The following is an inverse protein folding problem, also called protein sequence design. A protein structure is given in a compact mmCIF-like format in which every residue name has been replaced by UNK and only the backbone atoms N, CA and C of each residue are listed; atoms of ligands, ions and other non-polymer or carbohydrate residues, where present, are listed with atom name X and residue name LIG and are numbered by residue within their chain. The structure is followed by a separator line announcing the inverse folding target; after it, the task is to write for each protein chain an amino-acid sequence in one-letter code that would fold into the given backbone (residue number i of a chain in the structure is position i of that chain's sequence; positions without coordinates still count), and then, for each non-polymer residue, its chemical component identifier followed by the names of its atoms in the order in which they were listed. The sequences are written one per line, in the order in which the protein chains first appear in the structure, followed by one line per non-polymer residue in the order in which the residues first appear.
data_IF_121805991846
#
_entry.id   IF_121805991846
#
_cell.length_a   1.000
_cell.length_b   1.000
_cell.length_c   1.000
_cell.angle_alpha   90.00
_cell.angle_beta   90.00
_cell.angle_gamma   90.00
#
_symmetry.space_group_name_H-M   'P 1'
#
loop_
_entity.id
_entity.type
_entity.pdbx_description
1 polymer ?
#
# COMPACT_ATOMS: atom_id res chain seq x y z
N UNK A 1 -3.46 -10.06 6.26
CA UNK A 1 -1.97 -9.83 6.21
C UNK A 1 -2.63 -8.25 5.47
N UNK A 2 -3.40 -8.44 4.27
CA UNK A 2 -3.87 -7.27 3.51
C UNK A 2 -4.26 -6.48 3.87
N UNK A 3 -5.68 -6.87 5.23
CA UNK A 3 -5.95 -5.60 6.11
C UNK A 3 -5.07 -4.83 6.88
N UNK A 4 -4.31 -5.29 7.42
CA UNK A 4 -3.40 -4.79 7.86
C UNK A 4 -2.45 -3.86 6.84
N UNK A 5 -2.01 -4.38 5.80
CA UNK A 5 -1.40 -3.27 5.20
C UNK A 5 -2.29 -2.09 4.37
N UNK A 6 -3.46 -2.14 4.18
CA UNK A 6 -4.53 -1.54 3.87
C UNK A 6 -5.02 -0.51 5.02
N UNK A 7 -5.26 -0.82 6.24
CA UNK A 7 -5.15 0.13 7.67
C UNK A 7 -3.38 1.25 7.45
N UNK A 8 -1.70 0.65 7.41
CA UNK A 8 -1.41 1.13 7.28
C UNK A 8 -1.32 2.62 6.33
N UNK A 9 -1.58 2.15 5.10
CA UNK A 9 -1.59 2.84 4.12
C UNK A 9 -3.00 4.33 4.49
N UNK A 10 -3.77 3.50 5.22
CA UNK A 10 -5.16 4.52 5.61
C UNK A 10 -4.74 5.46 6.49
N UNK A 11 -3.68 5.10 7.74
CA UNK A 11 -3.52 6.27 8.83
C UNK A 11 -2.52 7.07 8.09
N UNK A 12 -1.64 7.10 6.92
CA UNK A 12 -0.67 7.17 6.88
C UNK A 12 -1.42 8.47 5.61
N UNK A 13 -2.42 8.34 4.54
CA UNK A 13 -2.53 8.94 3.69
C UNK A 13 -2.03 8.58 2.19
N UNK A 14 -0.95 8.72 2.30
CA UNK A 14 0.41 8.49 1.29
C UNK A 14 1.22 7.63 2.36
N UNK A 15 1.92 6.99 1.40
CA UNK A 15 3.34 6.61 1.94
C UNK A 15 4.50 5.87 0.95
N UNK A 16 5.93 5.60 0.49
CA UNK A 16 6.28 5.12 -0.32
C UNK A 16 6.37 3.59 0.20
N UNK A 17 6.55 2.94 -1.03
CA UNK A 17 7.05 1.55 -0.51
C UNK A 17 7.80 0.86 0.20
N UNK A 18 9.11 1.32 0.37
CA UNK A 18 9.89 1.47 1.41
C UNK A 18 9.50 1.61 3.02
N UNK A 19 8.48 3.17 3.59
CA UNK A 19 8.11 3.38 4.54
C UNK A 19 7.22 2.50 5.11
N UNK A 20 6.36 1.99 4.28
CA UNK A 20 5.61 1.35 4.44
C UNK A 20 6.12 -0.18 5.02
N UNK A 21 7.21 -0.60 4.36
CA UNK A 21 7.72 -2.11 4.80
C UNK A 21 8.71 -1.64 5.86
N UNK A 22 9.09 -0.65 6.41
CA UNK A 22 9.99 -0.23 7.36
C UNK A 22 8.76 -0.30 8.27
N UNK A 23 7.34 0.36 8.47
CA UNK A 23 6.25 0.19 9.32
C UNK A 23 5.99 -0.88 9.25
N UNK A 24 5.88 -2.04 8.58
CA UNK A 24 5.16 -3.58 8.75
C UNK A 24 6.47 -3.66 9.69
N UNK A 25 7.89 -3.90 9.32
CA UNK A 25 8.98 -4.08 10.38
C UNK A 25 8.93 -3.89 11.98
N UNK A 26 8.18 -2.73 11.73
CA UNK A 26 8.22 -2.22 13.07
C UNK A 26 6.95 -2.98 14.00
N UNK A 27 6.26 -3.30 13.62
CA UNK A 27 5.00 -4.11 13.71
C UNK A 27 5.41 -5.46 13.87
N UNK A 28 6.53 -6.12 13.51
CA UNK A 28 6.83 -6.94 13.51
C UNK A 28 6.36 -8.11 12.63
N UNK A 29 6.26 -7.52 11.66
CA UNK A 29 5.43 -8.29 10.27
C UNK A 29 6.33 -8.42 9.45
N UNK A 30 6.89 -10.10 8.93
CA UNK A 30 8.01 -10.37 7.97
C UNK A 30 7.12 -9.99 6.77
N UNK A 31 7.55 -9.81 6.04
CA UNK A 31 7.02 -9.61 4.30
C UNK A 31 7.57 -9.68 3.62
N UNK A 32 7.84 -10.31 2.29
CA UNK A 32 8.61 -10.30 0.97
C UNK A 32 8.62 -9.08 0.27
N UNK A 33 9.42 -8.35 -0.40
CA UNK A 33 9.15 -7.49 -1.20
C UNK A 33 7.87 -7.85 -2.47
N UNK A 34 7.53 -9.44 -2.63
CA UNK A 34 6.85 -9.95 -3.77
C UNK A 34 5.54 -10.03 -3.13
N UNK A 35 6.01 -10.70 -2.03
CA UNK A 35 4.49 -10.46 -1.36
C UNK A 35 3.62 -9.64 -1.30
N UNK A 36 4.49 -8.27 -1.03
CA UNK A 36 3.62 -6.84 -0.42
C UNK A 36 3.58 -6.30 -1.75
N UNK A 37 4.17 -6.65 -3.38
CA UNK A 37 3.70 -6.05 -4.37
C UNK A 37 2.46 -6.46 -4.41
N UNK A 38 2.16 -7.92 -4.36
CA UNK A 38 0.64 -8.43 -4.86
C UNK A 38 -0.39 -8.20 -4.08
N UNK A 39 -0.14 -7.99 -2.79
CA UNK A 39 -1.28 -7.58 -1.45
C UNK A 39 -1.36 -5.34 -2.37
N UNK A 40 -0.68 -5.14 -2.72
CA UNK A 40 -0.47 -3.68 -3.21
C UNK A 40 -1.14 -3.86 -4.92
N UNK A 41 -1.04 -4.54 -5.23
CA UNK A 41 -2.05 -5.13 -6.65
C UNK A 41 -3.32 -4.75 -6.55
N UNK A 42 -3.85 -6.29 -5.10
CA UNK A 42 -4.79 -6.36 -4.95
C UNK A 42 -5.38 -5.41 -4.41
N UNK A 43 -4.99 -4.53 -3.80
CA UNK A 43 -5.77 -3.34 -3.36
C UNK A 43 -6.06 -2.32 -4.71
N UNK A 44 -5.33 -2.08 -5.47
CA UNK A 44 -5.26 -1.07 -6.63
C UNK A 44 -6.78 -2.10 -7.42
N UNK A 45 -6.55 -3.21 -7.43
CA UNK A 45 -7.97 -3.45 -8.57
C UNK A 45 -9.08 -3.29 -8.10
N UNK A 46 -9.04 -3.40 -6.40
CA UNK A 46 -10.33 -2.59 -5.88
C UNK A 46 -10.65 -1.24 -5.36
N UNK A 47 -9.43 -0.75 -6.01
CA UNK A 47 -10.01 0.87 -6.45
C UNK A 47 -9.67 1.50 -5.00
N UNK A 48 -9.12 0.37 -3.87
CA UNK A 48 -8.60 1.26 -2.42
C UNK A 48 -7.48 1.98 -2.43
N UNK A 49 -6.55 1.69 -3.13
CA UNK A 49 -5.28 2.62 -3.33
C UNK A 49 -4.91 3.15 -4.68
N UNK A 50 -3.75 4.15 -5.23
CA UNK A 50 -3.26 4.18 -5.79
C UNK A 50 -1.45 4.13 -5.72
N UNK A 51 -1.34 3.17 -6.89
CA UNK A 51 0.28 3.32 -6.84
C UNK A 51 0.78 4.03 -7.73
N UNK A 52 1.90 5.06 -7.29
CA UNK A 52 2.88 5.76 -8.33
C UNK A 52 4.15 5.41 -8.38
N UNK A 53 4.74 5.39 -9.55
CA UNK A 53 6.12 5.80 -9.13
C UNK A 53 6.43 7.27 -9.07
N UNK A 54 6.99 7.04 -8.16
CA UNK A 54 7.71 8.05 -7.96
C UNK A 54 9.38 8.47 -8.52
N UNK A 55 10.55 6.92 -8.09
CA UNK A 55 11.67 6.81 -9.27
C UNK A 55 11.06 5.60 -9.52
N UNK A 56 12.31 4.99 -10.60
CA UNK A 56 12.26 3.61 -10.59
C UNK A 56 12.73 2.47 -9.95
N UNK A 57 13.10 3.19 -8.79
CA UNK A 57 13.06 1.79 -7.65
C UNK A 57 12.53 2.34 -6.62
N UNK A 58 11.32 3.54 -6.32
CA UNK A 58 10.41 3.96 -5.78
C UNK A 58 8.87 4.50 -6.11
N UNK A 59 7.96 3.84 -5.48
CA UNK A 59 6.70 3.70 -5.62
C UNK A 59 5.76 4.77 -4.39
N UNK A 60 5.13 5.35 -4.57
CA UNK A 60 4.12 5.80 -3.77
C UNK A 60 2.52 5.14 -3.54
N UNK A 61 2.23 4.84 -2.51
CA UNK A 61 0.91 4.27 -2.04
C UNK A 61 -0.04 5.38 -1.90
N UNK A 62 -1.10 5.69 -2.47
CA UNK A 62 -1.84 6.79 -2.02
C UNK A 62 -3.34 5.99 -1.52
N UNK A 63 -3.77 6.34 -0.70
CA UNK A 63 -5.33 5.74 -0.24
C UNK A 63 -6.52 6.98 -1.26
N UNK A 64 -7.51 5.96 -1.95
CA UNK A 64 -8.03 6.60 -2.35
C UNK A 64 -9.25 7.30 -1.73
N UNK A 65 -9.65 8.40 -2.03
CA UNK A 65 -10.66 9.01 -0.68
C UNK A 65 -12.12 8.58 -0.71
N UNK A 66 -12.40 7.84 -2.21
CA UNK A 66 -14.62 7.19 -2.30
C UNK A 66 -13.75 5.88 -3.08
N UNK A 67 -13.30 4.93 -2.42
CA UNK A 67 -12.99 4.04 -2.92
C UNK A 67 -13.93 2.74 -3.97
N UNK A 68 -14.95 3.19 -3.02
CA UNK A 68 -16.37 2.24 -3.81
C UNK A 68 -17.29 2.98 -4.50
N UNK A 69 -16.82 4.02 -5.06
CA UNK A 69 -17.76 5.00 -5.92
C UNK A 69 -17.74 4.39 -7.42
N UNK A 70 -18.30 2.90 -7.67
CA UNK A 70 -18.56 2.88 -8.49
C UNK A 70 -19.79 3.38 -9.30
N UNK A 71 -18.99 4.40 -10.97
CA UNK A 71 -20.03 5.10 -11.65
C UNK A 71 -21.37 5.23 -11.71
#
# INVERSE_FOLDING_TARGET
MRNLIYEKIKQAGNITDTDLMNALGKDEVSLTESALNKILLDLEIYGLIRVTWVTKDKRRVELVANPSTPP
#
